data_IF_202654413715
#
_entry.id   IF_202654413715
#
_cell.length_a   1.000
_cell.length_b   1.000
_cell.length_c   1.000
_cell.angle_alpha   90.00
_cell.angle_beta   90.00
_cell.angle_gamma   90.00
#
_symmetry.space_group_name_H-M   'P 1'
#
loop_
_entity.id
_entity.type
_entity.pdbx_description
1 polymer ?
#
# COMPACT_ATOMS: atom_id res chain seq x y z
N UNK A 1 -49.62 -18.33 -28.49
CA UNK A 1 -48.04 -18.41 -27.47
C UNK A 1 -48.55 -17.34 -26.36
N UNK A 2 -48.73 -16.01 -26.61
CA UNK A 2 -48.29 -14.95 -25.87
C UNK A 2 -49.48 -14.79 -24.37
N UNK A 3 -50.62 -15.26 -24.76
CA UNK A 3 -51.63 -15.41 -23.72
C UNK A 3 -51.73 -16.28 -22.80
N UNK A 4 -50.64 -17.57 -22.96
CA UNK A 4 -50.50 -18.27 -22.18
C UNK A 4 -49.36 -18.10 -21.22
N UNK A 5 -48.43 -17.74 -21.55
CA UNK A 5 -47.68 -17.16 -20.79
C UNK A 5 -47.48 -16.26 -19.86
N UNK A 6 -48.68 -14.84 -20.17
CA UNK A 6 -48.97 -14.25 -18.85
C UNK A 6 -50.31 -14.51 -18.08
N UNK A 7 -50.71 -15.73 -18.03
CA UNK A 7 -51.64 -16.67 -17.30
C UNK A 7 -50.85 -17.67 -16.40
N UNK A 8 -49.56 -17.88 -16.71
CA UNK A 8 -48.82 -18.62 -16.23
C UNK A 8 -48.12 -17.72 -15.00
N UNK A 9 -47.44 -16.94 -15.52
CA UNK A 9 -46.79 -15.72 -14.69
C UNK A 9 -47.42 -15.16 -13.63
N UNK A 10 -49.12 -14.94 -13.68
CA UNK A 10 -50.07 -14.80 -12.95
C UNK A 10 -50.53 -15.65 -11.78
N UNK A 11 -49.84 -16.77 -12.18
CA UNK A 11 -50.87 -17.99 -10.84
C UNK A 11 -49.71 -18.07 -10.19
N UNK A 12 -47.83 -18.04 -11.10
CA UNK A 12 -47.11 -18.07 -10.05
C UNK A 12 -46.85 -16.73 -9.04
N UNK A 13 -47.32 -15.84 -8.98
CA UNK A 13 -46.88 -14.63 -8.56
C UNK A 13 -48.22 -14.93 -7.11
N UNK A 14 -49.12 -15.49 -7.43
CA UNK A 14 -50.41 -15.69 -6.64
C UNK A 14 -49.80 -16.90 -5.74
N UNK A 15 -49.08 -17.83 -6.18
CA UNK A 15 -48.48 -18.47 -5.24
C UNK A 15 -47.38 -18.46 -4.55
N UNK A 16 -46.48 -17.34 -4.23
CA UNK A 16 -45.99 -16.74 -3.77
C UNK A 16 -46.55 -15.61 -2.48
N UNK A 17 -47.64 -15.66 -2.72
CA UNK A 17 -47.84 -14.53 -1.96
C UNK A 17 -48.77 -15.34 -0.36
N UNK A 18 -49.30 -16.67 -0.13
CA UNK A 18 -50.02 -17.15 0.55
C UNK A 18 -49.33 -18.20 1.29
N UNK A 19 -47.76 -17.74 1.46
CA UNK A 19 -46.71 -18.68 2.08
C UNK A 19 -46.56 -18.05 3.70
N UNK A 20 -46.78 -16.96 3.99
CA UNK A 20 -46.78 -15.89 4.91
C UNK A 20 -47.08 -15.98 5.95
N UNK A 21 -48.14 -17.00 6.42
CA UNK A 21 -49.20 -16.72 7.24
C UNK A 21 -49.37 -18.04 8.05
N UNK A 22 -48.23 -18.36 8.70
CA UNK A 22 -48.26 -19.90 9.81
C UNK A 22 -47.48 -20.17 10.77
N UNK A 23 -47.18 -19.38 11.75
CA UNK A 23 -46.32 -19.58 13.14
C UNK A 23 -46.20 -18.26 14.05
N UNK A 24 -47.43 -18.56 14.60
CA UNK A 24 -47.62 -17.94 15.97
C UNK A 24 -48.34 -19.46 16.93
N UNK A 25 -47.82 -19.59 18.11
CA UNK A 25 -48.44 -19.85 18.99
C UNK A 25 -48.25 -21.94 19.59
N UNK A 26 -47.16 -21.72 20.89
CA UNK A 26 -47.70 -22.51 21.91
C UNK A 26 -46.90 -22.14 23.02
N UNK A 27 -47.52 -22.31 23.84
CA UNK A 27 -47.17 -21.75 25.47
C UNK A 27 -46.42 -23.13 26.29
N UNK A 28 -45.98 -22.51 27.34
CA UNK A 28 -45.32 -23.00 28.74
C UNK A 28 -44.72 -24.21 28.86
N UNK A 29 -43.23 -24.40 29.67
CA UNK A 29 -43.04 -24.97 30.88
C UNK A 29 -42.35 -23.93 31.35
N UNK A 30 -42.58 -23.80 32.71
CA UNK A 30 -41.33 -23.18 34.31
C UNK A 30 -40.42 -24.95 34.42
N UNK A 31 -39.06 -23.96 34.45
CA UNK A 31 -38.23 -24.17 36.00
C UNK A 31 -37.09 -23.55 36.09
N UNK A 32 -36.92 -23.20 37.14
CA UNK A 32 -36.11 -22.11 37.93
C UNK A 32 -34.87 -22.71 37.73
N UNK A 33 -33.82 -21.07 37.38
CA UNK A 33 -32.68 -21.05 38.14
C UNK A 33 -31.50 -21.50 38.34
N UNK A 34 -29.85 -20.00 37.96
CA UNK A 34 -30.39 -19.16 38.72
C UNK A 34 -29.62 -18.11 38.03
N UNK A 35 -29.27 -16.98 38.22
CA UNK A 35 -28.85 -15.49 37.55
C UNK A 35 -27.61 -15.74 37.11
N UNK A 36 -27.10 -15.50 36.18
CA UNK A 36 -25.92 -15.26 35.42
C UNK A 36 -25.90 -13.57 35.26
N UNK A 37 -25.13 -12.77 35.53
CA UNK A 37 -25.10 -11.19 35.89
C UNK A 37 -25.03 -10.84 33.95
N UNK A 38 -26.33 -10.24 33.89
CA UNK A 38 -26.54 -9.13 33.23
C UNK A 38 -24.94 -8.18 32.63
N UNK A 39 -24.11 -8.59 31.65
CA UNK A 39 -23.18 -7.63 31.38
C UNK A 39 -23.75 -7.13 30.05
N UNK A 40 -24.11 -5.61 30.53
CA UNK A 40 -24.80 -4.96 29.66
C UNK A 40 -24.28 -4.85 28.54
N UNK A 41 -24.56 -5.55 27.08
CA UNK A 41 -24.29 -5.42 25.68
C UNK A 41 -25.03 -4.24 25.55
N UNK A 42 -24.26 -3.37 25.88
CA UNK A 42 -24.58 -2.01 25.10
C UNK A 42 -24.25 -2.44 23.92
N UNK A 43 -25.11 -2.71 23.00
CA UNK A 43 -25.44 -2.38 21.55
C UNK A 43 -24.77 -0.92 21.10
N UNK A 44 -23.93 -0.64 21.17
CA UNK A 44 -23.63 0.75 19.79
C UNK A 44 -23.99 0.64 18.98
N UNK A 45 -24.86 1.38 18.50
CA UNK A 45 -24.76 1.89 16.83
C UNK A 45 -23.69 2.13 16.43
N UNK A 46 -22.92 1.79 16.67
CA UNK A 46 -21.24 2.14 15.94
C UNK A 46 -21.08 1.34 14.36
N UNK A 47 -21.85 2.24 13.22
CA UNK A 47 -21.11 1.13 12.23
C UNK A 47 -19.71 1.07 11.96
N UNK A 48 -19.02 0.32 11.16
CA UNK A 48 -17.84 0.04 10.92
C UNK A 48 -17.07 0.83 10.14
N UNK A 49 -15.71 1.38 10.39
CA UNK A 49 -14.88 1.90 9.69
C UNK A 49 -14.27 0.80 8.79
N UNK A 50 -14.46 1.53 7.65
CA UNK A 50 -14.23 0.24 6.58
C UNK A 50 -12.36 0.98 5.58
N UNK A 51 -11.63 0.26 5.61
CA UNK A 51 -10.30 1.07 5.03
C UNK A 51 -9.62 -0.48 3.92
N UNK A 52 -9.39 0.05 3.09
CA UNK A 52 -8.07 -0.84 2.39
C UNK A 52 -6.85 -1.25 2.61
N UNK A 53 -6.31 -1.98 2.84
CA UNK A 53 -4.70 -2.47 3.13
C UNK A 53 -4.52 -2.90 1.55
N UNK A 54 -3.63 -2.47 0.84
CA UNK A 54 -2.80 -3.06 -0.55
C UNK A 54 -1.17 -2.90 -0.56
N UNK A 55 -0.79 -4.05 -0.77
CA UNK A 55 0.28 -4.11 -0.43
C UNK A 55 1.05 -5.75 -1.08
N UNK A 56 2.01 -5.90 -1.82
CA UNK A 56 2.30 -6.60 -2.13
C UNK A 56 2.95 -8.02 -1.68
N UNK A 57 2.18 -8.74 -1.20
CA UNK A 57 2.13 -9.74 -0.28
C UNK A 57 2.62 -11.17 -0.81
N UNK A 58 2.45 -10.85 -2.42
CA UNK A 58 2.80 -12.33 -3.12
C UNK A 58 3.95 -11.80 -3.89
N UNK A 59 4.27 -12.29 -4.94
CA UNK A 59 5.38 -12.06 -6.29
C UNK A 59 7.18 -11.66 -5.59
N UNK A 60 8.05 -10.92 -6.41
CA UNK A 60 9.30 -10.94 -5.91
C UNK A 60 9.63 -10.08 -4.88
N UNK A 61 9.16 -9.48 -4.81
CA UNK A 61 9.30 -8.18 -3.92
C UNK A 61 8.07 -8.45 -2.29
N UNK A 62 7.80 -9.66 -2.08
CA UNK A 62 6.85 -9.94 -1.05
C UNK A 62 7.64 -9.91 0.12
N UNK A 63 8.60 -9.99 0.31
CA UNK A 63 9.53 -10.00 1.59
C UNK A 63 9.27 -8.16 1.92
N UNK A 64 8.87 -7.14 1.77
CA UNK A 64 9.04 -5.72 1.49
C UNK A 64 7.25 -5.82 2.13
N UNK A 65 6.29 -6.44 1.29
CA UNK A 65 4.83 -6.30 1.70
C UNK A 65 4.23 -6.85 2.70
N UNK A 66 4.95 -8.12 3.32
CA UNK A 66 4.28 -8.72 4.30
C UNK A 66 4.35 -8.34 5.33
N UNK A 67 5.76 -7.99 5.95
CA UNK A 67 5.93 -6.80 7.17
C UNK A 67 5.30 -5.86 6.80
N UNK A 68 4.89 -5.02 6.39
CA UNK A 68 4.01 -3.90 6.36
C UNK A 68 2.97 -4.45 6.32
N UNK A 69 2.43 -5.16 6.27
CA UNK A 69 0.48 -5.81 6.28
C UNK A 69 0.53 -6.21 7.48
N UNK A 70 1.46 -6.99 7.83
CA UNK A 70 1.57 -7.59 9.60
C UNK A 70 1.64 -6.52 10.46
N UNK A 71 2.47 -5.80 10.23
CA UNK A 71 2.64 -4.37 11.12
C UNK A 71 1.67 -3.80 11.07
N UNK A 72 0.84 -3.46 9.98
CA UNK A 72 -0.53 -2.56 10.17
C UNK A 72 -1.61 -3.61 10.78
N UNK A 73 -1.82 -4.95 10.80
CA UNK A 73 -2.93 -5.31 11.57
C UNK A 73 -2.82 -5.64 12.50
N UNK A 74 -1.05 -5.70 13.10
CA UNK A 74 -0.96 -5.94 14.56
C UNK A 74 -1.89 -4.90 15.15
N UNK A 75 -1.31 -3.33 14.39
CA UNK A 75 -1.60 -2.37 15.24
C UNK A 75 -3.48 -2.29 15.71
N UNK A 76 -4.31 -2.96 13.93
CA UNK A 76 -5.72 -2.83 14.10
C UNK A 76 -6.19 -3.76 14.75
N UNK A 77 -5.24 -5.02 15.14
CA UNK A 77 -5.98 -5.55 16.20
C UNK A 77 -5.94 -5.29 17.35
N UNK A 78 -4.99 -4.65 17.89
CA UNK A 78 -4.78 -3.82 19.01
C UNK A 78 -5.82 -2.97 19.28
N UNK A 79 -5.65 -2.04 18.53
CA UNK A 79 -6.80 -0.33 18.01
C UNK A 79 -8.40 -1.50 18.63
N UNK A 80 -8.53 -2.35 17.54
CA UNK A 80 -10.18 -2.96 17.97
C UNK A 80 -10.12 -3.78 19.18
N UNK A 81 -9.21 -4.56 19.76
CA UNK A 81 -9.29 -4.80 21.14
C UNK A 81 -9.79 -3.94 21.81
N UNK A 82 -8.88 -2.96 21.98
CA UNK A 82 -9.48 -1.69 22.86
C UNK A 82 -10.63 -0.34 22.38
N UNK A 83 -11.19 -1.18 21.35
CA UNK A 83 -12.98 -0.28 21.73
C UNK A 83 -12.83 0.21 19.90
N UNK A 84 -12.10 0.34 19.08
CA UNK A 84 -11.73 0.78 18.21
C UNK A 84 -11.79 2.21 17.83
N UNK A 85 -12.12 3.18 17.07
CA UNK A 85 -11.76 4.21 16.64
C UNK A 85 -13.21 5.48 17.48
N UNK A 86 -13.75 5.78 18.27
CA UNK A 86 -14.61 6.03 18.62
C UNK A 86 -15.66 4.88 19.02
N UNK A 87 -15.64 3.53 19.51
CA UNK A 87 -16.35 2.71 19.47
C UNK A 87 -17.16 2.19 18.15
N UNK A 88 -16.49 2.56 17.11
CA UNK A 88 -16.48 1.81 15.75
C UNK A 88 -14.86 0.50 15.34
N UNK A 89 -15.69 -0.55 15.53
CA UNK A 89 -14.50 -1.27 14.73
C UNK A 89 -13.87 -1.38 13.87
N UNK A 90 -12.49 -1.17 13.30
CA UNK A 90 -12.10 -1.04 11.88
C UNK A 90 -11.79 -2.40 10.95
N UNK A 91 -12.71 -2.70 10.43
CA UNK A 91 -12.65 -3.29 9.31
C UNK A 91 -11.74 -3.27 8.32
N UNK A 92 -10.69 -3.84 7.95
CA UNK A 92 -9.82 -4.01 7.04
C UNK A 92 -10.30 -5.21 5.73
N UNK A 93 -9.93 -4.81 4.64
CA UNK A 93 -9.92 -5.16 3.05
C UNK A 93 -8.94 -5.42 2.79
N UNK A 94 -7.95 -6.44 2.24
CA UNK A 94 -6.15 -7.40 2.15
C UNK A 94 -6.57 -7.27 0.98
N UNK A 95 -6.17 -5.97 -0.11
CA UNK A 95 -5.57 -6.81 -1.41
C UNK A 95 -4.02 -6.83 -1.66
N UNK A 96 -3.83 -7.90 -2.45
CA UNK A 96 -2.36 -7.77 -3.03
C UNK A 96 -2.07 -7.24 -4.38
N UNK A 97 -0.95 -6.22 -4.26
CA UNK A 97 -0.56 -5.54 -5.64
C UNK A 97 0.62 -6.24 -6.79
N UNK A 98 0.93 -7.09 -6.04
CA UNK A 98 2.18 -7.70 -6.49
C UNK A 98 3.61 -7.36 -6.66
N UNK A 99 3.37 -5.77 -6.53
CA UNK A 99 4.57 -4.90 -6.70
C UNK A 99 4.06 -4.06 -8.21
N UNK A 100 3.02 -4.49 -8.47
CA UNK A 100 2.35 -3.61 -9.94
C UNK A 100 1.63 -2.32 -9.71
N UNK A 101 1.87 -1.57 -10.62
CA UNK A 101 0.88 -0.41 -10.12
C UNK A 101 -0.72 -0.51 -10.81
N UNK A 102 -0.46 -1.31 -12.26
CA UNK A 102 -2.11 -1.21 -12.57
C UNK A 102 -2.61 -2.27 -11.45
N UNK A 103 -2.16 -3.13 -10.72
CA UNK A 103 -2.99 -3.62 -9.72
C UNK A 103 -2.97 -3.11 -8.71
N UNK A 104 -2.16 -2.64 -8.20
CA UNK A 104 -2.68 -1.52 -7.14
C UNK A 104 -3.87 -0.72 -7.14
N UNK A 105 -4.15 -0.18 -8.43
CA UNK A 105 -5.40 0.56 -8.78
C UNK A 105 -6.24 -0.13 -9.26
N UNK A 106 -6.05 -1.28 -9.93
CA UNK A 106 -7.48 -2.29 -10.05
C UNK A 106 -7.96 -2.41 -8.18
N UNK A 107 -7.24 -2.88 -7.66
CA UNK A 107 -7.37 -3.36 -6.20
C UNK A 107 -8.08 -2.15 -5.29
N UNK A 108 -7.65 -0.89 -5.85
CA UNK A 108 -8.00 0.19 -4.94
C UNK A 108 -9.76 0.51 -5.93
N UNK A 109 -10.02 0.05 -7.02
CA UNK A 109 -11.25 0.69 -7.35
C UNK A 109 -12.27 -0.44 -6.60
N UNK A 110 -11.56 -2.02 -6.72
CA UNK A 110 -12.29 -2.67 -5.97
C UNK A 110 -12.72 -2.75 -4.68
N UNK A 111 -11.70 -2.21 -4.13
CA UNK A 111 -11.99 -1.56 -2.56
C UNK A 111 -13.27 -0.32 -2.40
N UNK A 112 -12.90 0.83 -3.90
CA UNK A 112 -13.86 1.09 -2.91
C UNK A 112 -15.49 0.73 -3.62
N UNK A 113 -16.02 -0.10 -4.36
CA UNK A 113 -16.99 -0.51 -4.55
C UNK A 113 -17.26 -1.44 -3.26
N UNK A 114 -16.42 -1.68 -1.92
CA UNK A 114 -17.00 -2.23 -0.80
C UNK A 114 -17.00 -0.94 -0.13
N UNK A 115 -17.28 0.13 -0.14
CA UNK A 115 -16.97 1.53 0.66
C UNK A 115 -16.14 1.61 1.35
N UNK A 116 -14.90 1.30 0.85
CA UNK A 116 -13.68 2.45 1.95
C UNK A 116 -14.05 3.74 2.29
N UNK A 117 -13.71 4.23 3.43
CA UNK A 117 -13.23 5.24 3.79
C UNK A 117 -11.26 5.77 3.93
N UNK A 118 -10.44 5.18 3.83
CA UNK A 118 -9.02 5.41 3.65
C UNK A 118 -8.47 4.16 3.13
N UNK A 119 -7.03 4.39 2.63
CA UNK A 119 -6.24 3.73 1.64
C UNK A 119 -5.11 3.30 2.62
N UNK A 120 -4.48 2.36 3.27
CA UNK A 120 -3.14 2.01 3.69
C UNK A 120 -2.35 0.99 2.68
N UNK A 121 -1.30 1.66 1.80
CA UNK A 121 -0.44 1.26 0.89
C UNK A 121 -0.16 2.27 -0.28
N UNK A 122 0.48 1.67 -1.45
CA UNK A 122 1.04 0.68 -1.34
C UNK A 122 2.21 0.79 -0.33
N UNK A 123 3.16 -0.55 -1.06
CA UNK A 123 4.53 -0.83 0.14
C UNK A 123 5.68 0.13 -1.04
N UNK A 124 5.87 -0.66 -2.13
CA UNK A 124 6.40 -0.56 -3.23
C UNK A 124 6.55 1.30 -4.06
N UNK A 125 7.53 1.99 -3.93
CA UNK A 125 7.91 3.25 -4.91
C UNK A 125 6.40 3.33 -6.04
N UNK A 126 6.71 2.93 -7.13
CA UNK A 126 5.84 2.84 -8.14
C UNK A 126 4.44 2.34 -7.91
N UNK A 127 4.35 1.00 -7.34
CA UNK A 127 2.48 0.95 -7.40
C UNK A 127 1.74 1.95 -6.30
N UNK A 128 2.65 2.76 -5.21
CA UNK A 128 2.18 3.84 -4.60
C UNK A 128 1.99 5.06 -5.27
N UNK A 129 3.03 5.43 -6.13
CA UNK A 129 2.59 6.81 -7.17
C UNK A 129 1.68 6.33 -7.74
N UNK A 130 1.27 5.28 -8.89
CA UNK A 130 0.29 4.73 -9.15
C UNK A 130 -1.11 4.98 -8.39
N UNK A 131 -1.23 4.41 -7.63
CA UNK A 131 -2.16 4.26 -6.04
C UNK A 131 -2.63 5.61 -5.45
N UNK A 132 -1.55 6.83 -5.35
CA UNK A 132 -1.32 7.82 -4.75
C UNK A 132 -1.86 9.15 -6.07
N UNK A 133 -1.77 8.93 -7.44
CA UNK A 133 -3.03 9.94 -8.49
C UNK A 133 -3.97 9.30 -8.53
N UNK A 134 -4.25 7.59 -7.96
CA UNK A 134 -6.09 7.36 -7.88
C UNK A 134 -6.87 8.46 -7.14
N UNK A 135 -6.19 8.01 -5.87
CA UNK A 135 -6.99 8.67 -4.53
C UNK A 135 -6.87 10.06 -4.78
N UNK A 136 -5.84 10.76 -5.55
CA UNK A 136 -5.68 11.96 -5.34
C UNK A 136 -7.06 12.72 -6.10
N UNK A 137 -7.01 11.78 -7.14
CA UNK A 137 -8.42 12.36 -8.29
C UNK A 137 -10.23 12.47 -7.25
N UNK A 138 -9.84 11.17 -6.88
CA UNK A 138 -11.17 10.75 -5.42
C UNK A 138 -11.27 11.79 -3.99
N UNK A 139 -10.47 12.15 -4.24
CA UNK A 139 -10.30 12.69 -2.83
C UNK A 139 -9.81 11.64 -1.18
N UNK A 140 -9.82 10.45 -1.89
CA UNK A 140 -9.48 9.77 -1.27
C UNK A 140 -8.17 9.48 0.30
N UNK A 141 -8.00 9.58 1.00
CA UNK A 141 -7.64 9.44 2.40
C UNK A 141 -6.29 8.42 1.81
N UNK A 142 -4.72 8.70 1.41
CA UNK A 142 -4.15 7.43 1.76
C UNK A 142 -2.77 7.90 2.49
N UNK A 143 -1.99 6.67 3.23
CA UNK A 143 -0.94 6.81 3.91
C UNK A 143 -0.31 5.41 3.49
N UNK A 144 1.08 5.54 3.37
CA UNK A 144 1.98 4.49 3.09
C UNK A 144 2.82 4.58 3.96
N UNK A 145 3.57 3.50 4.69
CA UNK A 145 4.33 2.80 5.42
C UNK A 145 5.61 3.24 5.38
N UNK A 146 6.23 2.69 3.77
CA UNK A 146 7.51 2.76 2.51
C UNK A 146 7.60 3.23 1.48
N UNK A 147 7.06 4.19 0.91
CA UNK A 147 7.09 3.95 -0.42
C UNK A 147 7.99 5.57 -0.15
N UNK A 148 8.95 6.12 -0.56
CA UNK A 148 10.19 6.90 -0.49
C UNK A 148 10.33 8.05 -1.39
N UNK A 149 10.02 8.04 -2.72
CA UNK A 149 10.11 8.55 -3.65
C UNK A 149 8.99 10.57 -3.47
N UNK A 150 9.60 10.91 -4.32
CA UNK A 150 9.31 12.54 -4.09
C UNK A 150 7.44 12.61 -4.42
N UNK A 151 7.54 11.87 -5.58
CA UNK A 151 6.57 11.74 -6.51
C UNK A 151 5.47 10.95 -5.53
N UNK A 152 6.09 10.14 -4.87
CA UNK A 152 4.22 10.24 -3.85
C UNK A 152 3.24 10.90 -3.50
N UNK A 153 4.13 12.06 -2.66
CA UNK A 153 3.18 13.07 -2.50
C UNK A 153 3.04 14.45 -3.38
N UNK A 154 4.05 14.88 -3.89
CA UNK A 154 4.24 15.91 -5.16
C UNK A 154 3.49 15.15 -6.53
N UNK A 155 2.92 16.47 -7.34
CA UNK A 155 2.54 16.16 -8.21
C UNK A 155 3.60 15.60 -8.99
N UNK A 156 4.10 17.12 -9.41
CA UNK A 156 5.34 16.84 -10.25
C UNK A 156 6.69 17.04 -9.54
N UNK A 157 7.49 16.05 -9.03
CA UNK A 157 9.07 15.89 -8.05
C UNK A 157 10.22 16.39 -8.86
N UNK A 158 10.35 17.06 -10.18
CA UNK A 158 11.15 17.67 -11.01
C UNK A 158 11.12 18.80 -10.97
N UNK A 159 9.56 19.52 -10.03
CA UNK A 159 9.11 20.95 -10.12
C UNK A 159 9.57 21.38 -8.84
N UNK A 160 10.16 22.09 -8.21
CA UNK A 160 10.70 22.30 -6.51
C UNK A 160 8.89 23.18 -6.04
N UNK A 161 8.69 23.68 -7.03
CA UNK A 161 6.98 24.44 -7.03
C UNK A 161 5.97 23.97 -6.92
N UNK A 162 5.80 22.11 -7.21
CA UNK A 162 4.91 21.70 -7.67
C UNK A 162 4.06 21.21 -6.16
N UNK A 163 2.18 20.97 -7.05
CA UNK A 163 1.60 20.95 -5.69
C UNK A 163 1.77 19.49 -5.15
N UNK A 164 1.36 19.44 -3.83
CA UNK A 164 1.36 19.11 -3.14
C UNK A 164 0.01 17.85 -2.90
N UNK A 165 0.03 16.44 -3.31
CA UNK A 165 -1.19 15.87 -2.98
C UNK A 165 -1.56 15.60 -1.38
N UNK A 166 -2.77 16.54 -1.49
CA UNK A 166 -3.31 16.78 0.39
C UNK A 166 -3.75 15.93 1.13
N UNK A 167 -3.72 14.66 0.27
CA UNK A 167 -4.65 13.75 0.67
C UNK A 167 -3.80 12.60 0.90
N UNK A 168 -2.53 12.23 0.38
CA UNK A 168 -1.59 11.18 0.21
C UNK A 168 -0.03 11.67 1.42
N UNK A 169 -0.09 10.73 2.67
CA UNK A 169 0.61 11.11 3.62
C UNK A 169 1.64 9.79 3.28
N UNK A 170 3.02 9.95 4.52
CA UNK A 170 4.02 8.79 3.80
C UNK A 170 4.47 8.88 5.82
N UNK A 171 4.88 7.89 6.21
CA UNK A 171 5.33 7.67 7.32
C UNK A 171 6.63 7.04 7.58
N UNK A 172 7.23 7.14 6.61
CA UNK A 172 9.10 7.20 5.92
C UNK A 172 9.61 8.42 5.69
N UNK A 173 11.27 8.12 5.85
CA UNK A 173 12.12 9.30 4.79
C UNK A 173 11.40 9.30 3.56
N UNK A 174 12.55 10.27 3.10
CA UNK A 174 12.56 10.70 1.47
C UNK A 174 13.63 10.11 0.50
N UNK A 175 13.75 9.67 -0.46
CA UNK A 175 14.85 9.34 -1.79
C UNK A 175 16.24 10.43 -1.23
N UNK A 176 15.33 12.02 -1.75
CA UNK A 176 16.70 12.53 -1.67
C UNK A 176 17.42 12.90 -0.10
N UNK A 177 16.59 12.58 1.23
CA UNK A 177 17.80 12.78 1.94
C UNK A 177 18.34 11.38 2.37
N UNK A 178 17.57 10.02 1.83
CA UNK A 178 18.44 8.49 1.87
C UNK A 178 19.85 8.70 0.72
N UNK A 179 19.68 9.49 -0.20
CA UNK A 179 20.40 9.27 -0.95
C UNK A 179 21.91 10.46 -0.74
N UNK A 180 21.82 11.45 -0.35
CA UNK A 180 22.76 12.27 0.35
C UNK A 180 23.17 11.59 1.82
N UNK A 181 22.30 11.18 2.35
CA UNK A 181 22.42 10.17 3.69
C UNK A 181 23.57 9.53 3.07
N UNK A 182 23.41 8.60 2.30
CA UNK A 182 24.60 7.58 1.55
C UNK A 182 26.24 8.11 0.87
N UNK A 183 25.75 9.24 0.15
CA UNK A 183 26.98 9.95 -0.26
C UNK A 183 27.58 10.57 1.03
N UNK A 184 26.86 10.73 2.11
CA UNK A 184 28.25 12.10 3.24
C UNK A 184 28.91 10.38 4.13
N UNK A 185 28.22 9.51 3.96
CA UNK A 185 28.42 8.21 4.73
C UNK A 185 30.03 7.49 3.91
N UNK A 186 29.35 7.74 2.52
CA UNK A 186 30.60 7.26 1.81
C UNK A 186 32.13 7.71 2.37
N UNK A 187 31.89 8.80 2.34
CA UNK A 187 32.67 10.22 2.48
C UNK A 187 33.13 10.32 4.06
N UNK A 188 32.09 10.54 4.79
CA UNK A 188 33.01 10.41 6.34
C UNK A 188 33.36 9.23 7.15
N UNK A 189 32.61 8.43 6.64
CA UNK A 189 32.79 7.14 7.22
C UNK A 189 33.90 5.69 6.09
N UNK A 190 33.64 5.78 5.76
CA UNK A 190 34.56 4.82 4.20
C UNK A 190 35.60 6.03 4.18
N UNK A 191 35.69 7.27 4.05
CA UNK A 191 36.80 7.53 3.43
C UNK A 191 36.92 7.76 2.09
N UNK A 192 35.57 7.37 1.49
CA UNK A 192 36.12 7.13 0.06
C UNK A 192 35.98 8.09 -0.77
N UNK A 193 37.26 8.59 -2.06
CA UNK A 193 36.96 9.52 -2.90
C UNK A 193 36.64 9.34 -4.42
N UNK A 194 36.17 8.17 -4.52
CA UNK A 194 35.57 7.63 -5.61
C UNK A 194 34.58 7.03 -5.16
N UNK A 195 33.07 7.08 -6.19
CA UNK A 195 32.29 6.00 -6.21
C UNK A 195 31.95 5.60 -7.66
N UNK A 196 31.27 4.00 -8.27
CA UNK A 196 30.06 3.82 -8.59
C UNK A 196 28.82 3.99 -8.17
N UNK A 197 28.11 4.02 -9.25
CA UNK A 197 26.73 3.91 -9.10
C UNK A 197 26.12 2.73 -10.36
N UNK A 198 25.21 1.63 -9.66
CA UNK A 198 24.66 0.99 -10.10
C UNK A 198 23.13 0.72 -9.68
N UNK A 199 22.36 1.07 -10.79
CA UNK A 199 21.15 1.26 -10.64
C UNK A 199 19.75 0.72 -11.46
N UNK A 200 18.84 0.02 -10.77
CA UNK A 200 17.66 -0.03 -11.60
C UNK A 200 16.82 1.48 -12.56
N UNK A 201 17.25 1.35 -13.95
CA UNK A 201 16.54 1.94 -14.66
C UNK A 201 14.53 1.71 -14.98
N UNK A 202 14.22 2.78 -14.98
CA UNK A 202 12.54 2.65 -15.02
C UNK A 202 12.01 2.21 -13.55
N UNK A 203 12.88 2.07 -12.54
CA UNK A 203 12.38 2.21 -11.26
C UNK A 203 12.72 3.84 -10.24
N UNK A 204 11.34 4.16 -10.40
CA UNK A 204 11.29 5.65 -9.52
C UNK A 204 11.95 5.87 -8.35
N UNK A 205 12.24 4.47 -7.54
CA UNK A 205 13.16 4.46 -5.93
C UNK A 205 14.77 4.37 -6.38
N UNK A 206 14.90 3.36 -7.50
CA UNK A 206 16.17 3.36 -7.77
C UNK A 206 16.82 4.51 -8.58
N UNK A 207 16.38 5.48 -9.43
CA UNK A 207 16.61 6.40 -10.09
C UNK A 207 16.15 7.73 -9.16
N UNK A 208 15.23 7.72 -8.19
CA UNK A 208 15.30 8.91 -6.90
C UNK A 208 16.31 8.94 -6.36
N UNK A 209 16.97 7.60 -5.91
CA UNK A 209 18.18 7.42 -5.03
C UNK A 209 19.44 7.61 -5.72
N UNK A 210 19.79 7.48 -7.04
CA UNK A 210 20.86 7.89 -7.74
C UNK A 210 21.02 9.00 -7.96
N UNK A 211 19.71 9.84 -8.42
CA UNK A 211 20.08 11.68 -9.00
C UNK A 211 20.19 11.88 -7.64
N UNK A 212 19.73 11.70 -5.98
CA UNK A 212 20.01 12.50 -4.67
C UNK A 212 21.61 12.02 -4.54
N UNK A 213 22.19 11.16 -4.61
CA UNK A 213 23.60 10.66 -4.40
C UNK A 213 24.44 10.99 -5.29
N UNK A 214 24.19 11.56 -6.60
CA UNK A 214 24.99 11.70 -7.54
C UNK A 214 25.09 13.36 -7.19
N UNK A 215 24.00 14.18 -6.82
CA UNK A 215 23.79 15.60 -6.60
C UNK A 215 24.80 15.74 -5.51
N UNK A 216 24.78 15.10 -4.50
CA UNK A 216 24.92 15.22 -2.78
C UNK A 216 26.81 14.87 -3.32
N UNK A 217 27.40 13.91 -3.82
CA UNK A 217 28.49 13.32 -3.85
C UNK A 217 28.91 14.32 -4.97
N UNK A 218 29.12 15.67 -5.76
CA UNK A 218 29.52 16.46 -6.46
C UNK A 218 29.17 17.64 -5.23
N UNK A 219 28.36 17.75 -4.35
CA UNK A 219 28.58 18.79 -3.75
C UNK A 219 29.44 18.90 -2.72
N UNK A 220 29.80 17.57 -2.10
CA UNK A 220 30.74 17.28 -0.98
C UNK A 220 32.06 16.92 -1.89
N UNK A 221 32.54 16.38 -3.12
CA UNK A 221 33.74 16.63 -3.63
C UNK A 221 33.90 14.94 -3.71
N UNK A 222 32.91 13.87 -4.01
CA UNK A 222 32.90 12.63 -4.02
C UNK A 222 32.78 11.99 -5.69
N UNK A 223 34.32 11.91 -6.03
CA UNK A 223 33.88 11.41 -7.87
C UNK A 223 32.88 10.43 -8.33
N UNK A 224 32.14 10.60 -8.84
CA UNK A 224 31.68 9.43 -9.71
C UNK A 224 32.22 9.06 -10.85
N UNK A 225 33.04 7.49 -10.98
CA UNK A 225 33.89 7.12 -11.99
C UNK A 225 33.39 6.13 -12.47
N UNK A 226 31.93 6.26 -12.75
CA UNK A 226 31.22 5.19 -13.21
C UNK A 226 29.39 5.10 -12.83
N UNK A 227 28.24 5.32 -13.73
CA UNK A 227 27.51 4.65 -13.72
C UNK A 227 26.47 4.19 -14.86
N UNK A 228 26.07 2.42 -13.98
CA UNK A 228 25.69 1.89 -14.66
C UNK A 228 24.44 0.64 -14.61
N UNK A 229 23.47 0.74 -15.63
CA UNK A 229 22.33 0.53 -15.30
C UNK A 229 21.82 -1.01 -15.79
N UNK A 230 20.74 -1.47 -14.99
CA UNK A 230 20.28 -2.49 -15.46
C UNK A 230 18.95 -2.79 -15.62
N UNK A 231 17.99 -3.35 -16.62
CA UNK A 231 16.32 -3.04 -16.84
C UNK A 231 16.27 -4.70 -15.62
N UNK A 232 14.86 -3.90 -15.61
CA UNK A 232 13.66 -5.14 -13.98
C UNK A 232 13.74 -6.59 -15.61
N UNK A 233 14.04 -7.41 -14.10
CA UNK A 233 14.31 -9.17 -14.71
C UNK A 233 15.50 -9.15 -15.44
N UNK A 234 16.84 -8.03 -15.36
CA UNK A 234 17.98 -8.37 -15.84
C UNK A 234 18.70 -9.44 -15.03
N UNK A 235 19.11 -10.73 -14.76
CA UNK A 235 19.80 -11.76 -14.32
C UNK A 235 21.73 -11.85 -14.38
N UNK A 236 22.65 -10.96 -15.86
CA UNK A 236 23.86 -11.44 -16.28
C UNK A 236 23.93 -9.69 -16.11
N UNK A 237 24.71 -9.12 -15.10
CA UNK A 237 25.60 -7.93 -15.17
C UNK A 237 27.20 -8.06 -14.93
N UNK A 238 27.32 -8.87 -15.46
CA UNK A 238 29.09 -9.41 -16.25
C UNK A 238 29.38 -8.05 -16.95
N UNK A 239 28.70 -7.37 -17.59
CA UNK A 239 29.54 -6.11 -18.64
C UNK A 239 29.65 -5.08 -17.20
N UNK A 240 28.07 -5.07 -17.09
CA UNK A 240 28.38 -3.55 -16.03
C UNK A 240 29.47 -3.91 -14.91
N UNK A 241 29.56 -4.92 -13.97
CA UNK A 241 30.47 -5.41 -13.09
C UNK A 241 31.62 -5.07 -13.83
N UNK A 242 32.12 -5.47 -14.97
CA UNK A 242 33.30 -5.35 -15.90
C UNK A 242 34.23 -3.80 -15.77
N UNK A 243 32.71 -2.99 -16.09
CA UNK A 243 32.71 -1.71 -16.55
C UNK A 243 33.44 -1.06 -14.98
N UNK A 244 32.60 -1.25 -14.05
CA UNK A 244 32.75 -0.36 -12.91
C UNK A 244 33.88 -1.25 -12.11
N UNK A 245 34.31 -2.34 -12.13
CA UNK A 245 36.10 -3.05 -11.80
C UNK A 245 37.29 -2.04 -12.31
N UNK A 246 36.61 -2.00 -13.86
CA UNK A 246 37.79 -1.04 -14.44
C UNK A 246 38.04 0.27 -14.13
N UNK A 247 36.95 0.44 -13.38
CA UNK A 247 37.50 1.96 -12.70
C UNK A 247 38.10 2.18 -11.19
N UNK A 248 37.86 1.32 -10.68
CA UNK A 248 38.48 0.74 -9.37
C UNK A 248 38.33 1.89 -8.37
N UNK A 249 36.60 1.75 -8.31
CA UNK A 249 36.34 3.09 -7.21
C UNK A 249 36.05 2.32 -5.42
N UNK A 250 36.73 3.38 -5.19
CA UNK A 250 36.78 2.86 -3.39
C UNK A 250 34.85 2.49 -3.00
N UNK A 251 33.73 2.80 -3.53
CA UNK A 251 32.46 2.42 -3.01
C UNK A 251 32.14 2.21 -4.81
N UNK A 252 30.64 1.49 -4.19
CA UNK A 252 29.62 1.01 -4.78
C UNK A 252 28.16 1.82 -4.68
N UNK A 253 27.68 2.30 -4.63
CA UNK A 253 26.24 2.60 -4.34
C UNK A 253 25.05 1.98 -5.60
N UNK A 254 24.60 1.07 -4.98
CA UNK A 254 23.74 0.19 -5.62
C UNK A 254 21.95 0.24 -4.89
N UNK A 255 21.16 1.42 -5.04
CA UNK A 255 20.22 1.68 -4.68
C UNK A 255 19.14 0.59 -5.41
N UNK A 256 18.70 -0.62 -5.01
CA UNK A 256 17.93 -1.68 -5.56
C UNK A 256 17.18 -2.04 -4.41
N UNK A 257 15.71 -2.75 -5.20
CA UNK A 257 15.30 -3.69 -4.08
C UNK A 257 16.06 -5.07 -4.68
N UNK A 258 16.27 -6.13 -3.05
CA UNK A 258 17.08 -7.44 -3.46
C UNK A 258 15.61 -8.03 -3.08
#
# INVERSE_FOLDING_TARGET
MKKAMKLVSLVLAVVMLLGCLTACGSKSATTDTPASTDASNTSSDGGEIVIALISNTTGDYAQYGQPVRDGAMLYINQLNANGGINGKQVKVLEYDDKGDGVEAVNAYNLACDNGITAVFGATLTGPTIALADATYEDNMPQVTASATASGVTMIDPDDPDSEIRQNVFRACFIDPYQGKKMADYAVEKLSAKTAAIFYQTGSDYSEGLMNAFAEEAKAIGLEIVDTEAFAEGDKDFKAQMTNIASKNPDVVFCPIYY
#
